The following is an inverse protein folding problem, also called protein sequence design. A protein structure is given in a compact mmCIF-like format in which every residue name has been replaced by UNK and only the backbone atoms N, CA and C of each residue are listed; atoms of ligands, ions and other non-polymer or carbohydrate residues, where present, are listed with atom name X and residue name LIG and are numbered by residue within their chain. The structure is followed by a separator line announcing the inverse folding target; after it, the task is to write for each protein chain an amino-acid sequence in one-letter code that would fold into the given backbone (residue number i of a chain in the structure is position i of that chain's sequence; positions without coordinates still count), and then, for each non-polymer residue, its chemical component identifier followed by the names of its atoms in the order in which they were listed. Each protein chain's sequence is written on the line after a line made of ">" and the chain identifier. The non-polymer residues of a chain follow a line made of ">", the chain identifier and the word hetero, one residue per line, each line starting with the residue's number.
data_IF_953510222327
#
_entry.id   IF_953510222327
#
_cell.length_a   1.000
_cell.length_b   1.000
_cell.length_c   1.000
_cell.angle_alpha   90.00
_cell.angle_beta   90.00
_cell.angle_gamma   90.00
#
_symmetry.space_group_name_H-M   'P 1'
#
loop_
_entity.id
_entity.type
_entity.pdbx_description
1 polymer ?
#
# COMPACT_ATOMS: atom_id res chain seq x y z
N UNK A 1 22.65 4.48 33.45
CA UNK A 1 22.35 3.29 33.46
C UNK A 1 20.49 2.41 33.93
N UNK A 2 20.87 2.79 35.18
CA UNK A 2 18.91 2.79 36.25
C UNK A 2 18.21 3.11 35.36
N UNK A 3 18.51 4.84 35.39
CA UNK A 3 17.16 5.66 35.03
C UNK A 3 16.80 5.10 33.55
N UNK A 4 17.28 4.66 32.50
CA UNK A 4 16.66 4.60 31.26
C UNK A 4 16.10 3.33 31.36
N UNK A 5 16.28 2.00 31.75
CA UNK A 5 15.49 0.76 31.69
C UNK A 5 14.84 1.19 32.79
N UNK A 6 14.17 1.89 33.90
CA UNK A 6 13.20 2.58 34.27
C UNK A 6 12.24 3.22 33.50
N UNK A 7 12.74 3.73 32.87
CA UNK A 7 12.21 4.70 31.77
C UNK A 7 11.27 3.59 30.84
N UNK A 8 12.13 2.84 30.06
CA UNK A 8 11.46 1.81 29.28
C UNK A 8 10.38 1.10 29.69
N UNK A 9 10.62 0.43 30.90
CA UNK A 9 10.09 -0.62 31.70
C UNK A 9 8.79 0.03 32.01
N UNK A 10 8.43 1.60 32.20
CA UNK A 10 7.66 2.74 32.38
C UNK A 10 6.77 2.40 31.36
N UNK A 11 7.13 3.02 30.04
CA UNK A 11 6.87 3.03 29.11
C UNK A 11 6.15 2.08 28.61
N UNK A 12 6.81 0.48 28.25
CA UNK A 12 6.20 -0.62 27.69
C UNK A 12 5.18 -0.79 28.70
N UNK A 13 5.25 -0.86 30.23
CA UNK A 13 4.12 -1.14 31.33
C UNK A 13 2.66 -0.06 30.76
N UNK A 14 3.03 1.20 30.43
CA UNK A 14 1.65 2.40 30.18
C UNK A 14 1.21 1.49 28.62
N UNK A 15 1.82 1.22 27.31
CA UNK A 15 1.47 0.64 26.21
C UNK A 15 0.62 -0.41 26.81
N UNK A 16 0.98 -1.30 27.28
CA UNK A 16 0.36 -2.30 27.79
C UNK A 16 -0.89 -2.57 28.46
N UNK A 17 -1.00 -1.40 29.64
CA UNK A 17 -2.48 -1.04 29.73
C UNK A 17 -3.29 -0.53 29.12
N UNK A 18 -2.39 0.38 28.55
CA UNK A 18 -3.36 1.11 27.25
C UNK A 18 -4.18 0.22 26.58
N UNK A 19 -3.56 -0.60 26.30
CA UNK A 19 -3.77 -1.88 24.77
C UNK A 19 -5.01 -2.64 25.84
N UNK A 20 -5.01 -3.22 26.86
CA UNK A 20 -5.72 -3.50 27.74
C UNK A 20 -7.19 -3.25 28.14
N UNK A 21 -7.08 -1.79 28.20
CA UNK A 21 -7.78 -0.56 28.34
C UNK A 21 -8.82 -0.69 26.84
N UNK A 22 -8.04 -0.61 26.05
CA UNK A 22 -8.53 -0.60 24.49
C UNK A 22 -9.39 -1.66 23.98
N UNK A 23 -8.65 -3.26 24.78
CA UNK A 23 -9.05 -4.32 24.44
C UNK A 23 -10.47 -4.56 25.45
N UNK A 24 -10.66 -3.97 26.50
CA UNK A 24 -11.70 -3.56 27.52
C UNK A 24 -12.72 -2.53 26.46
N UNK A 25 -12.56 -1.54 25.87
CA UNK A 25 -12.97 -0.69 25.14
C UNK A 25 -14.13 -1.47 23.77
N UNK A 26 -13.50 -2.30 23.00
CA UNK A 26 -14.33 -3.13 22.02
C UNK A 26 -15.13 -4.19 22.50
N UNK A 27 -15.28 -4.82 24.42
CA UNK A 27 -15.71 -5.08 24.93
C UNK A 27 -16.50 -4.55 25.32
N UNK A 28 -16.46 -3.41 26.22
CA UNK A 28 -17.48 -2.19 27.09
C UNK A 28 -17.75 -1.18 26.63
N UNK A 29 -19.00 -1.39 26.13
CA UNK A 29 -19.65 -0.26 25.62
C UNK A 29 -19.61 1.83 26.07
N UNK A 30 -18.76 2.04 26.84
CA UNK A 30 -18.76 3.56 27.42
C UNK A 30 -17.51 3.97 27.76
N UNK A 31 -16.53 3.39 27.05
CA UNK A 31 -15.35 4.26 27.12
C UNK A 31 -15.02 5.16 25.84
N UNK A 32 -15.61 6.25 25.63
CA UNK A 32 -15.84 7.34 24.39
C UNK A 32 -14.59 7.29 23.95
N UNK A 33 -14.84 7.17 22.43
CA UNK A 33 -13.34 7.59 21.89
C UNK A 33 -12.87 9.17 21.82
N UNK A 34 -13.62 9.63 22.45
CA UNK A 34 -12.89 10.92 23.07
C UNK A 34 -12.55 11.17 24.27
N UNK A 35 -12.03 9.67 24.88
CA UNK A 35 -11.72 9.81 25.97
C UNK A 35 -10.05 9.31 25.23
N UNK A 36 -9.97 8.66 24.40
CA UNK A 36 -8.67 8.11 23.40
C UNK A 36 -8.16 8.62 22.82
N UNK A 37 -8.81 10.21 22.28
CA UNK A 37 -8.25 11.13 21.42
C UNK A 37 -7.44 12.20 22.23
N UNK A 38 -7.75 12.42 23.73
CA UNK A 38 -7.18 12.94 24.81
C UNK A 38 -5.82 12.22 25.40
N UNK A 39 -5.32 10.81 24.51
CA UNK A 39 -3.95 10.53 24.44
C UNK A 39 -3.34 11.43 23.34
N UNK A 40 -2.14 11.80 23.63
CA UNK A 40 -1.15 12.13 22.45
C UNK A 40 -0.44 11.33 21.89
N UNK A 41 -0.42 10.32 22.17
CA UNK A 41 0.14 9.05 21.71
C UNK A 41 -0.92 8.59 20.28
N UNK A 42 -2.20 9.04 20.60
CA UNK A 42 -3.21 8.09 19.75
C UNK A 42 -2.92 9.20 18.77
N UNK A 43 -3.18 10.32 18.81
CA UNK A 43 -3.34 11.22 17.89
C UNK A 43 -2.41 11.88 16.67
N UNK A 44 -1.51 10.80 17.16
CA UNK A 44 0.29 11.11 16.38
C UNK A 44 -0.09 10.25 14.91
N UNK A 45 -0.48 8.59 14.99
CA UNK A 45 -0.52 7.64 14.10
C UNK A 45 -2.25 7.17 14.09
N UNK A 46 -2.08 6.52 12.68
CA UNK A 46 -3.20 6.43 11.70
C UNK A 46 -2.73 5.08 11.08
N UNK A 47 -3.80 3.85 11.02
CA UNK A 47 -4.52 3.77 11.78
C UNK A 47 -4.15 2.89 13.11
N UNK A 48 -4.80 2.49 14.01
CA UNK A 48 -4.43 1.66 14.88
C UNK A 48 -4.23 0.50 14.78
N UNK A 49 -3.97 -0.59 15.13
CA UNK A 49 -4.47 -1.85 15.14
C UNK A 49 -4.54 -2.55 16.56
N UNK A 50 -5.23 -2.75 17.03
CA UNK A 50 -6.05 -3.79 18.05
C UNK A 50 -6.40 -4.76 17.78
N UNK A 51 -5.86 -5.89 17.99
CA UNK A 51 -6.30 -7.27 17.31
C UNK A 51 -6.81 -7.98 15.76
N UNK A 52 -7.77 -7.63 15.69
CA UNK A 52 -8.63 -7.61 14.09
C UNK A 52 -8.96 -6.34 14.28
N UNK A 53 -8.85 -5.67 15.21
CA UNK A 53 -9.62 -4.06 14.36
C UNK A 53 -8.91 -3.03 14.30
N UNK A 54 -9.31 -2.40 13.68
CA UNK A 54 -8.01 -1.08 12.73
C UNK A 54 -9.07 0.00 13.14
N UNK A 55 -8.84 0.64 14.58
CA UNK A 55 -8.79 2.52 14.39
C UNK A 55 -8.46 3.38 13.53
N UNK A 56 -9.01 4.23 12.28
CA UNK A 56 -8.30 5.09 11.93
C UNK A 56 -8.45 6.57 12.42
N UNK A 57 -8.18 7.56 12.50
CA UNK A 57 -8.24 8.55 12.73
C UNK A 57 -7.70 9.27 12.00
N UNK A 58 -8.81 10.78 11.50
CA UNK A 58 -8.16 12.28 11.09
C UNK A 58 -8.24 13.37 11.89
N UNK A 59 -7.21 14.26 11.84
CA UNK A 59 -7.85 15.67 12.05
C UNK A 59 -8.26 16.63 11.32
N UNK A 60 -9.33 16.86 11.13
CA UNK A 60 -9.59 17.95 10.02
C UNK A 60 -9.64 19.63 10.87
N UNK A 61 -10.16 20.41 10.27
CA UNK A 61 -10.31 21.65 10.28
C UNK A 61 -11.59 21.93 10.86
N UNK A 62 -11.58 23.36 10.80
CA UNK A 62 -13.72 23.97 11.10
C UNK A 62 -14.26 23.86 9.97
N UNK A 63 -14.04 23.41 8.55
CA UNK A 63 -14.39 23.78 7.62
C UNK A 63 -15.10 22.15 7.29
N UNK A 64 -13.93 21.45 7.64
CA UNK A 64 -14.29 19.73 7.25
C UNK A 64 -15.44 19.39 7.80
N UNK A 65 -16.20 18.94 6.89
CA UNK A 65 -18.02 18.81 7.05
C UNK A 65 -18.32 16.65 7.21
N UNK A 66 -17.22 16.14 6.03
CA UNK A 66 -17.24 14.62 5.21
C UNK A 66 -15.98 13.96 5.93
N UNK A 67 -16.08 12.83 5.73
CA UNK A 67 -14.56 12.36 5.99
C UNK A 67 -15.35 10.90 5.65
N UNK A 68 -14.72 10.22 4.59
CA UNK A 68 -14.54 9.07 4.39
C UNK A 68 -13.14 8.18 3.97
N UNK A 69 -13.05 6.59 4.27
CA UNK A 69 -11.94 5.84 3.42
C UNK A 69 -12.24 4.99 2.72
N UNK A 70 -11.50 5.38 1.66
CA UNK A 70 -11.56 4.33 0.27
C UNK A 70 -10.37 3.83 0.24
N UNK A 71 -10.27 2.36 -0.26
CA UNK A 71 -9.19 1.72 -0.31
C UNK A 71 -9.89 -0.15 -0.79
N UNK A 72 -8.85 -0.90 -1.18
CA UNK A 72 -8.98 -2.08 -1.60
C UNK A 72 -10.32 -2.99 -0.68
N UNK A 73 -9.98 -2.69 0.76
CA UNK A 73 -11.55 -2.66 1.02
C UNK A 73 -12.35 -2.58 0.60
N UNK A 74 -12.82 -1.91 0.21
CA UNK A 74 -14.04 -1.46 -0.32
C UNK A 74 -14.47 -1.40 -1.93
N UNK A 75 -13.97 -1.48 -2.25
CA UNK A 75 -13.32 -1.13 -4.14
C UNK A 75 -13.15 0.24 -4.52
N UNK A 76 -12.35 1.04 -3.79
CA UNK A 76 -12.08 2.58 -3.54
C UNK A 76 -13.50 3.02 -4.03
N UNK A 77 -14.92 2.59 -3.08
CA UNK A 77 -15.77 3.41 -3.15
C UNK A 77 -16.20 4.58 -1.77
N UNK A 78 -15.87 5.77 -1.78
CA UNK A 78 -15.84 6.58 -0.77
C UNK A 78 -17.22 6.45 -0.31
N UNK A 79 -18.39 6.59 -0.74
CA UNK A 79 -19.83 6.26 -0.14
C UNK A 79 -20.57 4.92 -0.15
N UNK A 80 -19.43 3.68 -0.04
CA UNK A 80 -20.21 2.74 0.57
C UNK A 80 -20.27 2.80 2.01
N UNK A 81 -21.80 2.32 1.96
CA UNK A 81 -22.07 2.57 3.42
C UNK A 81 -21.12 1.80 5.03
N UNK A 82 -21.46 2.39 5.68
CA UNK A 82 -20.47 2.20 7.08
C UNK A 82 -18.87 2.24 6.71
N UNK A 83 -18.12 3.27 5.89
CA UNK A 83 -17.09 3.50 5.93
C UNK A 83 -16.66 4.98 5.67
N UNK A 84 -17.85 5.87 6.07
CA UNK A 84 -17.80 7.21 6.89
C UNK A 84 -17.45 7.24 7.92
N UNK A 85 -16.54 8.48 8.38
CA UNK A 85 -15.98 8.71 9.69
C UNK A 85 -17.29 9.39 10.76
N UNK A 86 -17.34 8.95 11.89
CA UNK A 86 -18.06 9.62 12.88
C UNK A 86 -17.13 11.22 13.15
N UNK A 87 -17.51 12.21 13.26
CA UNK A 87 -17.13 13.36 13.72
C UNK A 87 -17.29 12.96 15.68
N UNK A 88 -16.30 13.48 15.99
CA UNK A 88 -15.82 13.36 17.59
C UNK A 88 -16.21 15.23 18.16
N UNK A 89 -17.44 14.91 18.87
CA UNK A 89 -17.92 16.39 19.51
C UNK A 89 -16.90 17.19 20.39
N UNK A 90 -17.00 18.49 19.70
CA UNK A 90 -16.13 19.47 20.64
C UNK A 90 -14.91 19.21 19.84
N UNK A 91 -14.33 18.45 19.03
CA UNK A 91 -12.88 18.65 18.63
C UNK A 91 -13.16 18.50 16.79
N UNK A 92 -11.70 18.45 16.27
CA UNK A 92 -11.85 18.40 14.59
C UNK A 92 -11.63 17.14 14.39
N UNK A 93 -11.73 15.81 15.51
CA UNK A 93 -11.16 14.17 14.64
C UNK A 93 -12.36 14.16 14.29
N UNK A 94 -12.18 13.04 13.40
CA UNK A 94 -12.83 11.76 12.62
C UNK A 94 -12.49 10.97 13.01
N UNK A 95 -13.35 9.67 12.82
CA UNK A 95 -12.91 8.43 13.47
C UNK A 95 -13.60 7.29 12.63
N UNK A 96 -12.79 6.08 12.55
CA UNK A 96 -13.81 5.06 11.40
C UNK A 96 -13.34 3.74 12.54
N UNK A 97 -14.02 2.22 12.97
CA UNK A 97 -13.45 1.54 12.98
C UNK A 97 -13.83 -0.08 11.97
N UNK A 98 -12.84 -0.45 11.54
CA UNK A 98 -12.81 -1.53 11.09
C UNK A 98 -12.40 -2.68 11.48
N UNK A 99 -12.97 -4.30 11.20
CA UNK A 99 -12.27 -5.43 11.49
C UNK A 99 -11.96 -5.70 10.39
N UNK A 100 -10.04 -6.28 10.31
CA UNK A 100 -9.83 -7.13 9.23
C UNK A 100 -9.36 -8.20 9.65
N UNK A 101 -9.34 -9.34 8.58
CA UNK A 101 -8.19 -10.64 9.01
C UNK A 101 -6.94 -10.40 9.67
N UNK A 102 -6.15 -10.77 10.09
CA UNK A 102 -5.57 -10.64 10.85
C UNK A 102 -4.08 -10.55 10.19
N UNK A 103 -4.11 -11.25 9.04
CA UNK A 103 -2.87 -10.83 7.66
C UNK A 103 -3.40 -10.35 6.86
N UNK A 104 -4.83 -9.46 7.00
CA UNK A 104 -4.85 -8.66 5.91
C UNK A 104 -3.78 -7.49 5.48
N UNK A 105 -3.83 -6.66 4.03
CA UNK A 105 -3.45 -5.89 3.60
C UNK A 105 -3.76 -4.97 3.02
N UNK A 106 -4.29 -3.87 3.00
CA UNK A 106 -4.87 -2.94 1.99
C UNK A 106 -3.74 -1.35 1.76
N UNK A 107 -3.91 -0.97 0.57
CA UNK A 107 -4.16 0.45 0.28
C UNK A 107 -5.54 1.30 0.19
N UNK A 108 -5.34 2.53 0.86
CA UNK A 108 -6.41 3.42 0.92
C UNK A 108 -5.69 4.58 1.08
N UNK A 109 -6.98 5.35 0.77
CA UNK A 109 -7.09 7.39 0.59
C UNK A 109 -7.83 7.52 1.69
N UNK A 110 -7.93 8.64 2.32
CA UNK A 110 -8.75 9.48 3.01
C UNK A 110 -9.41 10.19 1.94
N UNK A 111 -10.75 10.32 2.09
CA UNK A 111 -11.33 11.39 0.81
C UNK A 111 -12.60 12.37 1.95
N UNK A 112 -11.87 14.08 2.01
CA UNK A 112 -12.46 14.77 2.48
C UNK A 112 -12.82 15.79 1.87
N UNK A 113 -14.19 15.78 2.00
CA UNK A 113 -15.24 17.13 1.56
C UNK A 113 -14.53 16.89 0.22
N UNK A 114 -14.42 15.60 -0.27
CA UNK A 114 -14.43 14.46 -1.95
C UNK A 114 -13.43 15.20 -2.47
N UNK A 115 -12.32 15.34 -1.70
CA UNK A 115 -10.86 15.53 -2.08
C UNK A 115 -9.90 14.50 -1.78
N UNK A 116 -9.20 13.70 -2.32
CA UNK A 116 -8.77 11.99 -1.84
C UNK A 116 -7.31 13.09 -1.68
N UNK A 117 -7.03 12.47 -0.57
CA UNK A 117 -5.37 12.94 0.35
C UNK A 117 -4.92 11.09 1.08
N UNK A 118 -3.49 11.35 0.97
CA UNK A 118 -3.02 10.30 1.84
C UNK A 118 -3.34 10.47 3.29
N UNK A 119 -3.36 9.61 3.94
CA UNK A 119 -3.60 9.52 5.48
C UNK A 119 -2.25 10.52 5.85
N UNK A 120 -2.79 11.48 6.54
CA UNK A 120 -1.46 12.47 6.78
C UNK A 120 -0.82 12.05 8.43
N UNK A 121 -1.81 10.77 9.01
CA UNK A 121 -1.40 10.53 10.44
C UNK A 121 -0.59 8.61 10.04
N UNK A 122 -0.54 8.75 9.14
CA UNK A 122 -0.03 7.18 8.12
C UNK A 122 1.49 7.35 7.52
N UNK A 123 2.57 7.23 8.10
CA UNK A 123 3.50 6.89 6.95
C UNK A 123 4.09 5.93 6.08
N UNK A 124 2.83 4.83 6.18
CA UNK A 124 3.61 3.23 5.60
C UNK A 124 2.80 4.09 4.19
N UNK A 125 3.29 3.57 2.96
CA UNK A 125 2.51 4.25 2.29
C UNK A 125 3.68 3.43 0.73
N UNK A 126 2.54 2.77 -0.46
CA UNK A 126 2.46 2.58 -1.59
C UNK A 126 2.39 3.68 -2.87
N UNK A 127 3.74 3.59 -3.76
CA UNK A 127 3.34 4.05 -4.70
C UNK A 127 2.30 3.18 -6.20
N UNK A 128 1.76 4.16 -6.20
CA UNK A 128 0.27 3.61 -7.55
C UNK A 128 0.78 3.86 -8.47
N UNK A 129 0.01 3.30 -9.33
CA UNK A 129 0.25 4.30 -10.93
C UNK A 129 0.72 5.72 -11.36
N UNK A 130 -0.35 6.54 -9.99
CA UNK A 130 -0.48 7.39 -10.31
C UNK A 130 -0.42 8.37 -8.69
N UNK A 131 -0.29 7.86 -8.37
CA UNK A 131 0.64 8.79 -6.68
C UNK A 131 0.69 7.96 -5.47
N UNK A 132 0.92 8.20 -4.26
CA UNK A 132 0.71 7.20 -3.48
C UNK A 132 -0.51 7.24 -2.08
N UNK A 133 -0.81 5.87 -2.50
CA UNK A 133 -1.75 5.31 -0.96
C UNK A 133 -0.84 5.15 0.21
N UNK A 134 -1.79 5.37 1.23
CA UNK A 134 -1.48 5.07 2.45
C UNK A 134 -1.73 3.65 2.82
N UNK A 135 -1.18 2.88 3.43
CA UNK A 135 -1.50 1.04 3.53
C UNK A 135 -1.74 1.03 4.94
N UNK A 136 -2.30 0.22 4.86
CA UNK A 136 -2.63 -0.80 6.83
C UNK A 136 -1.84 -2.53 5.85
N UNK A 137 -1.07 -2.95 7.38
CA UNK A 137 -1.11 -3.89 7.38
C UNK A 137 -1.74 -4.98 8.69
N UNK A 138 -2.42 -5.66 8.65
CA UNK A 138 -2.46 -6.23 10.00
C UNK A 138 -1.16 -6.99 10.54
N UNK A 139 -1.57 -7.01 12.03
CA UNK A 139 -0.07 -7.79 12.34
C UNK A 139 -0.06 -8.97 12.06
N UNK A 140 -0.15 -10.07 11.60
CA UNK A 140 0.26 -11.01 10.70
C UNK A 140 0.54 -11.04 9.49
N UNK A 141 0.33 -10.13 8.60
CA UNK A 141 0.80 -9.78 7.23
C UNK A 141 2.07 -10.05 7.46
N UNK A 142 2.95 -11.11 6.58
CA UNK A 142 3.73 -10.64 6.26
C UNK A 142 4.11 -10.49 4.62
N UNK A 143 4.89 -9.52 4.83
CA UNK A 143 5.47 -9.08 3.71
C UNK A 143 6.44 -10.24 2.58
N UNK A 144 6.03 -10.48 1.41
CA UNK A 144 6.71 -11.18 0.69
C UNK A 144 8.02 -11.03 0.38
N UNK A 145 8.88 -12.32 0.56
CA UNK A 145 10.68 -11.72 0.43
C UNK A 145 10.91 -11.92 -0.53
N UNK A 146 10.01 -12.17 -2.13
CA UNK A 146 10.71 -12.18 -3.10
C UNK A 146 10.35 -10.46 -3.72
N UNK A 147 9.75 -9.61 -2.92
CA UNK A 147 9.83 -8.56 -3.07
C UNK A 147 11.37 -7.49 -2.78
N UNK A 148 11.98 -8.43 -1.94
CA UNK A 148 13.19 -7.78 -1.33
C UNK A 148 14.38 -8.28 -2.68
N UNK A 149 15.35 -6.82 -2.58
CA UNK A 149 16.48 -6.97 -3.09
C UNK A 149 17.14 -7.99 -2.84
N UNK A 150 18.29 -8.56 -3.54
CA UNK A 150 19.37 -9.71 -2.55
C UNK A 150 20.55 -9.52 -3.34
N UNK A 151 21.49 -9.06 -2.26
CA UNK A 151 22.67 -9.07 -3.45
C UNK A 151 23.28 -9.87 -3.97
N UNK A 152 23.14 -11.34 -3.45
CA UNK A 152 23.89 -12.23 -4.17
C UNK A 152 22.43 -12.99 -5.50
N UNK A 153 21.63 -12.11 -5.83
CA UNK A 153 20.77 -12.45 -7.21
C UNK A 153 21.28 -11.37 -8.39
N UNK A 154 21.66 -12.68 -9.33
CA UNK A 154 21.69 -11.83 -10.81
C UNK A 154 20.11 -11.60 -11.02
N UNK A 155 20.11 -10.16 -11.47
CA UNK A 155 18.72 -9.96 -11.87
C UNK A 155 18.80 -9.75 -13.41
N UNK A 156 19.42 -10.65 -13.93
CA UNK A 156 19.46 -10.14 -15.59
C UNK A 156 19.32 -8.95 -16.12
N UNK A 157 18.70 -9.15 -17.49
CA UNK A 157 18.97 -8.01 -18.34
C UNK A 157 17.79 -7.24 -18.80
N UNK A 158 17.93 -5.63 -18.64
CA UNK A 158 16.64 -4.81 -19.28
C UNK A 158 16.78 -4.45 -20.31
N UNK A 159 16.05 -4.47 -21.28
CA UNK A 159 16.31 -3.27 -22.74
C UNK A 159 16.02 -2.47 -22.66
N UNK A 160 16.76 -1.19 -23.28
CA UNK A 160 16.22 0.35 -22.99
C UNK A 160 14.93 0.53 -23.89
N UNK A 161 13.99 1.31 -23.62
CA UNK A 161 12.50 1.00 -24.31
C UNK A 161 12.82 1.25 -25.91
N UNK A 162 11.52 0.22 -26.54
CA UNK A 162 12.21 0.28 -27.99
C UNK A 162 10.35 0.41 -28.43
N UNK A 163 10.30 1.27 -29.70
CA UNK A 163 9.19 1.68 -29.72
C UNK A 163 8.84 0.94 -31.12
N UNK A 164 7.39 0.34 -31.20
CA UNK A 164 6.72 -0.33 -32.42
C UNK A 164 5.61 0.79 -32.84
N UNK A 165 5.86 1.08 -34.10
CA UNK A 165 4.53 1.88 -35.01
C UNK A 165 3.39 1.07 -35.18
N UNK A 166 2.54 1.84 -34.82
CA UNK A 166 1.01 0.93 -35.05
C UNK A 166 0.68 1.91 -36.39
N UNK A 167 -0.18 1.34 -37.17
CA UNK A 167 -1.13 1.77 -37.99
C UNK A 167 -2.79 2.38 -37.72
N UNK A 168 -3.41 2.96 -37.92
CA UNK A 168 -4.71 3.48 -37.70
C UNK A 168 -5.63 2.32 -37.96
N UNK A 169 -5.04 1.47 -38.87
CA UNK A 169 -6.53 0.15 -38.86
C UNK A 169 -5.82 -0.83 -37.16
N UNK A 170 -5.07 -0.67 -36.94
CA UNK A 170 -4.63 -1.18 -35.02
C UNK A 170 -4.80 -0.15 -34.29
N UNK A 171 -3.85 0.54 -33.65
CA UNK A 171 -3.71 0.88 -32.45
C UNK A 171 -4.36 2.36 -32.35
N UNK A 172 -3.47 3.02 -33.70
CA UNK A 172 -3.59 4.21 -34.42
C UNK A 172 -2.37 5.48 -33.37
N UNK A 173 -1.52 4.59 -32.52
CA UNK A 173 -0.38 5.41 -31.72
C UNK A 173 0.87 4.30 -31.38
N UNK A 174 1.37 4.98 -31.31
CA UNK A 174 3.09 3.95 -31.03
C UNK A 174 3.06 3.33 -29.62
N UNK A 175 3.43 2.23 -29.10
CA UNK A 175 3.75 1.49 -28.02
C UNK A 175 4.94 1.21 -27.96
N UNK A 176 5.57 1.49 -26.59
CA UNK A 176 6.87 1.22 -26.03
C UNK A 176 6.17 -0.34 -25.34
N UNK A 177 7.53 -0.87 -25.37
CA UNK A 177 8.34 -2.17 -24.88
C UNK A 177 9.41 -2.20 -24.85
N UNK A 178 9.63 -2.99 -23.35
CA UNK A 178 11.12 -3.18 -22.89
C UNK A 178 10.77 -4.66 -22.88
N UNK A 179 12.37 -5.57 -23.02
CA UNK A 179 12.79 -6.79 -22.80
C UNK A 179 13.44 -6.85 -22.22
N UNK A 180 13.34 -7.91 -20.83
CA UNK A 180 13.49 -8.62 -19.87
C UNK A 180 14.35 -9.74 -20.10
N UNK A 181 15.70 -10.24 -20.07
CA UNK A 181 16.51 -11.44 -20.37
C UNK A 181 16.51 -11.79 -18.69
N UNK A 182 16.63 -13.38 -18.47
CA UNK A 182 17.10 -14.08 -17.51
C UNK A 182 18.01 -14.50 -17.32
N UNK A 183 19.02 -14.28 -15.90
CA UNK A 183 20.27 -14.61 -15.74
C UNK A 183 20.43 -15.66 -16.62
N UNK A 184 21.71 -15.38 -16.60
CA UNK A 184 22.58 -16.41 -18.35
C UNK A 184 21.97 -17.05 -19.45
N UNK A 185 20.86 -15.79 -19.58
CA UNK A 185 20.21 -15.93 -21.09
C UNK A 185 21.38 -16.56 -22.49
N UNK A 186 20.56 -17.20 -22.90
CA UNK A 186 21.55 -17.69 -24.16
C UNK A 186 19.90 -18.00 -25.54
N UNK A 187 21.34 -17.30 -26.47
CA UNK A 187 20.23 -17.35 -28.13
C UNK A 187 20.30 -18.89 -28.06
N UNK A 188 20.71 -19.79 -27.79
CA UNK A 188 20.57 -21.37 -28.16
C UNK A 188 19.19 -22.08 -27.51
N UNK A 189 18.98 -21.41 -26.52
CA UNK A 189 18.01 -21.80 -25.92
C UNK A 189 16.48 -21.50 -26.16
N UNK A 190 15.51 -22.58 -26.03
CA UNK A 190 14.01 -21.83 -26.12
C UNK A 190 13.71 -21.35 -24.35
N UNK A 191 13.30 -20.21 -24.42
CA UNK A 191 12.18 -19.40 -23.03
C UNK A 191 10.85 -19.48 -23.34
N UNK A 192 10.00 -19.82 -21.94
CA UNK A 192 8.99 -19.18 -22.15
C UNK A 192 8.69 -17.69 -22.37
N UNK A 193 7.63 -16.99 -22.80
CA UNK A 193 7.27 -15.37 -22.66
C UNK A 193 6.25 -15.09 -21.86
N UNK A 194 6.47 -13.96 -21.20
CA UNK A 194 5.61 -13.23 -20.40
C UNK A 194 5.09 -12.01 -21.07
N UNK A 195 4.15 -11.78 -21.44
CA UNK A 195 3.78 -10.56 -21.65
C UNK A 195 3.12 -9.94 -20.40
N UNK A 196 3.06 -8.21 -20.07
CA UNK A 196 2.87 -7.48 -18.87
C UNK A 196 3.18 -6.16 -19.20
N UNK A 197 1.19 -6.19 -19.23
CA UNK A 197 0.63 -5.00 -19.43
C UNK A 197 1.17 -4.08 -18.48
N UNK A 198 0.82 -2.84 -18.50
CA UNK A 198 1.32 -2.16 -17.71
C UNK A 198 2.70 -2.09 -17.17
N UNK A 199 3.10 -2.20 -18.18
CA UNK A 199 5.20 -2.97 -17.88
C UNK A 199 5.48 -1.89 -17.16
N UNK A 200 5.27 -0.17 -17.41
CA UNK A 200 6.19 0.94 -16.96
C UNK A 200 5.90 0.83 -15.38
N UNK A 201 4.70 0.46 -15.05
CA UNK A 201 5.03 0.06 -13.63
C UNK A 201 5.46 -0.91 -13.01
N UNK A 202 5.34 -1.79 -13.95
CA UNK A 202 5.86 -3.46 -13.34
C UNK A 202 7.30 -3.47 -12.92
N UNK A 203 7.67 -2.55 -14.07
CA UNK A 203 9.65 -2.83 -14.03
C UNK A 203 10.12 -1.80 -12.89
N UNK A 204 9.01 -0.57 -12.48
CA UNK A 204 9.66 0.28 -11.26
C UNK A 204 9.78 -0.37 -10.15
N UNK A 205 10.79 -0.65 -9.70
CA UNK A 205 10.90 -1.49 -8.22
C UNK A 205 9.94 -1.04 -6.69
N UNK A 206 9.44 0.43 -7.11
CA UNK A 206 8.81 0.65 -5.95
C UNK A 206 7.36 0.61 -6.13
N UNK A 207 6.92 0.25 -7.61
CA UNK A 207 5.56 -0.07 -7.84
C UNK A 207 5.43 -1.70 -7.62
N UNK A 208 6.00 -2.25 -9.39
CA UNK A 208 5.28 -3.72 -9.31
C UNK A 208 6.75 -4.41 -8.79
N UNK A 209 7.82 -3.74 -8.84
CA UNK A 209 9.00 -4.67 -8.42
C UNK A 209 9.73 -6.23 -9.21
N UNK A 210 8.85 -6.57 -10.31
CA UNK A 210 8.57 -7.42 -10.93
C UNK A 210 9.88 -8.58 -11.62
N UNK A 211 10.76 -7.34 -12.12
CA UNK A 211 12.18 -8.15 -11.68
C UNK A 211 12.89 -8.39 -10.97
N UNK A 212 12.95 -7.68 -9.73
CA UNK A 212 13.05 -9.01 -8.48
C UNK A 212 12.84 -9.79 -7.93
N UNK A 213 11.11 -9.34 -8.19
CA UNK A 213 10.46 -10.81 -7.71
C UNK A 213 10.64 -12.07 -8.45
N UNK A 214 10.62 -12.17 -9.83
CA UNK A 214 10.90 -13.11 -10.59
C UNK A 214 12.40 -13.35 -10.90
N UNK A 215 13.38 -12.78 -10.41
CA UNK A 215 15.12 -12.88 -10.23
C UNK A 215 14.77 -14.07 -9.25
N UNK A 216 14.43 -13.19 -7.94
CA UNK A 216 14.42 -13.77 -6.39
C UNK A 216 13.98 -15.30 -7.43
N UNK A 217 12.73 -15.75 -7.71
CA UNK A 217 11.95 -17.02 -7.89
C UNK A 217 12.51 -17.46 -8.59
N UNK A 218 13.74 -17.36 -9.49
CA UNK A 218 14.35 -17.96 -10.65
C UNK A 218 15.24 -18.75 -9.78
N UNK A 219 16.53 -17.82 -9.21
CA UNK A 219 17.12 -18.23 -8.00
C UNK A 219 17.09 -19.06 -7.05
N UNK A 220 15.94 -19.01 -6.94
CA UNK A 220 15.29 -20.29 -5.60
C UNK A 220 15.14 -21.52 -6.64
N UNK A 221 14.68 -21.30 -7.44
CA UNK A 221 14.40 -22.53 -8.42
C UNK A 221 12.63 -22.51 -7.89
N UNK A 222 11.83 -21.92 -7.95
CA UNK A 222 10.57 -21.63 -7.56
C UNK A 222 9.50 -21.37 -8.90
N UNK A 223 10.54 -20.75 -9.82
CA UNK A 223 9.71 -20.95 -11.36
C UNK A 223 10.90 -20.99 -12.26
N UNK A 224 10.60 -21.41 -13.79
CA UNK A 224 11.80 -21.53 -14.42
C UNK A 224 12.32 -20.37 -15.29
N UNK A 225 13.45 -20.55 -15.78
CA UNK A 225 13.61 -18.57 -16.22
C UNK A 225 12.84 -18.57 -17.57
N UNK A 226 12.34 -17.64 -18.00
CA UNK A 226 11.30 -16.84 -19.19
C UNK A 226 11.99 -15.57 -19.49
N UNK A 227 11.68 -14.78 -21.16
CA UNK A 227 11.74 -13.86 -21.42
C UNK A 227 10.57 -13.11 -20.71
N UNK A 228 10.68 -11.94 -19.93
CA UNK A 228 9.57 -10.92 -20.05
C UNK A 228 9.85 -9.79 -20.98
N UNK A 229 8.23 -8.99 -21.61
CA UNK A 229 8.04 -8.40 -22.70
C UNK A 229 7.20 -7.16 -21.83
N UNK A 230 7.57 -6.34 -21.09
CA UNK A 230 6.61 -5.30 -20.58
C UNK A 230 6.52 -4.43 -22.05
N UNK A 231 5.45 -3.99 -21.55
CA UNK A 231 4.33 -3.18 -22.52
C UNK A 231 4.04 -2.07 -22.15
N UNK A 232 4.28 -0.97 -22.29
CA UNK A 232 3.47 0.19 -21.80
C UNK A 232 2.22 0.81 -22.58
N UNK A 233 1.35 0.02 -22.42
CA UNK A 233 -0.08 0.55 -23.55
C UNK A 233 -0.30 1.95 -23.23
N UNK A 234 0.10 2.79 -22.62
CA UNK A 234 -0.35 4.59 -22.75
C UNK A 234 -0.49 5.24 -23.86
N UNK A 235 -1.34 5.39 -24.63
CA UNK A 235 -1.77 6.49 -25.68
C UNK A 235 -1.16 7.60 -25.42
N UNK A 236 -0.01 8.00 -25.89
CA UNK A 236 0.59 9.08 -26.01
C UNK A 236 -0.01 10.41 -26.53
N UNK A 237 -1.42 10.14 -27.13
CA UNK A 237 -2.40 11.06 -27.63
C UNK A 237 -3.50 11.31 -26.62
N UNK A 238 -3.15 10.55 -25.88
CA UNK A 238 -4.68 10.53 -25.06
C UNK A 238 -4.07 11.47 -23.45
N UNK A 239 -4.71 12.81 -23.56
CA UNK A 239 -4.37 13.83 -22.26
C UNK A 239 -5.55 13.61 -21.11
N UNK A 240 -6.39 12.26 -21.37
CA UNK A 240 -6.89 12.55 -20.22
C UNK A 240 -6.76 10.93 -19.49
N UNK A 241 -5.43 10.29 -19.63
CA UNK A 241 -4.81 9.32 -19.48
C UNK A 241 -3.55 9.71 -18.75
N UNK A 242 -3.31 10.87 -18.31
CA UNK A 242 -1.88 11.61 -17.82
C UNK A 242 -2.14 11.96 -16.74
#
# INVERSE_FOLDING_TARGET
>A
MNNIFKSVKKAQLTIVLLLAVISQIVQAQNLTISQLIKNPHITTHSPIIIGDTALFIFKGDSLTRKVSWAGDFNGWNPKENGWQGWAIKNTHFWYLTKRFPSNARFDYKIVVDDQWIKDPLNDAVQLSGWDYNSVIAMKDYLFPEETKVRPEVDYGSLSMPITISSTKENLGYNVKYQVWTPPKYSTEKLYPAIYVLDGQDYVDQEKGAFITIIGNLIHDKKVAPAIVIFIDPINPNNSQEN
#
